data_IF_516041862939
#
_entry.id   IF_516041862939
#
_cell.length_a   1.000
_cell.length_b   1.000
_cell.length_c   1.000
_cell.angle_alpha   90.00
_cell.angle_beta   90.00
_cell.angle_gamma   90.00
#
_symmetry.space_group_name_H-M   'P 1'
#
loop_
_entity.id
_entity.type
_entity.pdbx_description
1 polymer ?
#
# COMPACT_ATOMS: atom_id res chain seq x y z
N UNK A 1 -3.66 -0.70 -13.10
CA UNK A 1 -2.67 -1.12 -13.13
C UNK A 1 -2.69 -2.08 -13.32
N UNK A 2 -1.85 -3.46 -14.50
CA UNK A 2 -1.81 -4.79 -14.10
C UNK A 2 -1.04 -4.93 -13.03
N UNK A 3 -0.71 -5.59 -11.74
CA UNK A 3 0.19 -5.86 -11.24
C UNK A 3 0.74 -7.32 -12.27
N UNK A 4 1.98 -6.68 -13.25
CA UNK A 4 2.69 -7.90 -13.39
C UNK A 4 2.89 -8.86 -12.50
N UNK A 5 2.81 -9.79 -12.83
CA UNK A 5 2.70 -10.98 -12.26
C UNK A 5 4.28 -11.27 -11.36
N UNK A 6 4.69 -10.48 -10.58
CA UNK A 6 6.13 -10.66 -10.15
C UNK A 6 6.34 -12.31 -9.90
N UNK A 7 7.51 -12.60 -10.46
CA UNK A 7 8.15 -14.19 -10.51
C UNK A 7 8.49 -14.34 -9.04
N UNK A 8 8.69 -15.44 -9.10
CA UNK A 8 9.01 -16.48 -7.66
C UNK A 8 10.31 -16.76 -7.97
N UNK A 9 11.10 -16.55 -7.27
CA UNK A 9 12.56 -17.44 -7.56
C UNK A 9 12.94 -17.92 -7.04
N UNK A 10 12.42 -18.42 -6.14
CA UNK A 10 12.74 -19.38 -5.11
C UNK A 10 12.32 -19.12 -3.27
N UNK A 11 12.84 -19.75 -2.02
CA UNK A 11 12.29 -19.98 -0.93
C UNK A 11 13.40 -19.33 -0.39
N UNK A 12 12.82 -18.22 0.55
CA UNK A 12 14.10 -17.91 1.65
C UNK A 12 14.64 -19.36 2.47
N UNK A 13 15.36 -18.63 3.78
CA UNK A 13 16.04 -19.77 4.84
C UNK A 13 14.52 -19.92 5.77
N UNK A 14 13.70 -19.47 5.54
CA UNK A 14 12.67 -19.30 6.59
C UNK A 14 11.09 -20.28 5.69
N UNK A 15 11.97 -20.69 4.21
CA UNK A 15 10.66 -21.48 3.77
C UNK A 15 10.33 -20.61 2.63
N UNK A 16 9.59 -19.26 3.15
CA UNK A 16 8.87 -18.18 2.72
C UNK A 16 9.50 -18.09 1.03
N UNK A 17 8.00 -17.68 0.64
CA UNK A 17 8.57 -17.28 -1.25
C UNK A 17 8.82 -16.02 -1.68
N UNK A 18 10.28 -16.48 -2.13
CA UNK A 18 11.19 -15.22 -2.56
C UNK A 18 10.28 -14.60 -4.62
N UNK A 19 10.05 -13.09 -4.23
CA UNK A 19 9.07 -12.47 -4.88
C UNK A 19 10.29 -11.36 -5.48
N UNK A 20 11.19 -11.49 -7.00
CA UNK A 20 12.21 -10.57 -7.58
C UNK A 20 10.93 -9.38 -8.05
N UNK A 21 11.41 -8.28 -6.54
CA UNK A 21 11.42 -7.05 -7.39
C UNK A 21 12.36 -6.15 -8.09
N UNK A 22 13.15 -6.69 -7.95
CA UNK A 22 14.11 -5.87 -8.65
C UNK A 22 14.52 -4.89 -10.00
N UNK A 23 13.20 -6.04 -11.15
CA UNK A 23 12.83 -5.60 -12.62
C UNK A 23 11.47 -4.99 -12.21
N UNK A 24 10.79 -4.69 -11.25
CA UNK A 24 9.72 -3.61 -10.89
C UNK A 24 10.10 -2.17 -11.04
N UNK A 25 8.98 -1.21 -11.45
CA UNK A 25 8.87 -0.01 -11.69
C UNK A 25 8.14 0.36 -10.20
N UNK A 26 8.90 1.70 -9.51
CA UNK A 26 8.56 2.38 -8.59
C UNK A 26 7.75 4.06 -9.26
N UNK A 27 6.76 4.07 -9.47
CA UNK A 27 6.34 5.12 -9.96
C UNK A 27 6.43 5.65 -11.16
N UNK A 28 6.91 4.75 -12.36
CA UNK A 28 7.50 4.68 -13.56
C UNK A 28 9.24 4.74 -13.61
N UNK A 29 9.82 4.81 -12.46
CA UNK A 29 10.64 4.51 -12.31
C UNK A 29 11.41 3.28 -12.24
N UNK A 30 12.35 2.48 -12.80
CA UNK A 30 13.22 1.02 -12.64
C UNK A 30 13.36 1.21 -10.84
N UNK A 31 13.32 0.30 -10.93
CA UNK A 31 13.33 -0.21 -9.25
C UNK A 31 15.43 -0.27 -8.85
N UNK A 32 15.73 -0.62 -9.72
CA UNK A 32 17.56 -0.60 -9.71
C UNK A 32 17.97 0.52 -9.89
N UNK A 33 17.34 1.83 -10.39
CA UNK A 33 17.57 2.71 -10.41
C UNK A 33 17.79 3.85 -9.07
N UNK A 34 16.91 2.90 -8.06
CA UNK A 34 16.22 3.90 -6.89
C UNK A 34 17.42 2.92 -5.66
N UNK A 35 18.57 4.39 -4.99
CA UNK A 35 19.25 3.44 -3.76
C UNK A 35 18.69 3.40 -2.92
N UNK A 36 17.71 3.21 -2.87
CA UNK A 36 16.66 2.49 -1.24
C UNK A 36 16.94 1.33 -1.06
N UNK A 37 17.70 0.95 0.25
CA UNK A 37 17.88 -0.46 0.62
C UNK A 37 18.56 -0.27 1.82
N UNK A 38 18.97 -1.49 2.54
CA UNK A 38 19.16 -1.44 4.34
C UNK A 38 20.74 -1.39 3.79
N UNK A 39 21.87 -1.12 4.81
CA UNK A 39 23.16 -1.35 4.98
C UNK A 39 23.40 -1.96 7.05
N UNK A 40 24.01 -2.95 6.96
CA UNK A 40 24.13 -3.45 8.04
C UNK A 40 25.37 -2.82 8.67
N UNK A 41 25.63 -2.28 9.80
CA UNK A 41 26.30 -2.14 10.67
C UNK A 41 26.96 -3.15 11.99
N UNK A 42 28.17 -4.13 11.53
CA UNK A 42 27.78 -5.09 12.00
C UNK A 42 28.54 -4.72 13.03
N UNK A 43 29.34 -3.60 13.51
CA UNK A 43 29.57 -3.52 14.80
C UNK A 43 28.98 -3.38 15.77
N UNK A 44 27.54 -3.03 15.46
CA UNK A 44 26.78 -2.45 16.51
C UNK A 44 25.61 -3.50 16.37
N UNK A 45 25.72 -4.54 15.69
CA UNK A 45 25.09 -5.57 14.94
C UNK A 45 25.01 -6.70 16.33
N UNK A 46 23.92 -6.83 17.17
CA UNK A 46 23.99 -7.98 18.04
C UNK A 46 23.18 -9.38 17.41
N UNK A 47 23.18 -9.72 16.35
CA UNK A 47 22.59 -10.51 15.34
C UNK A 47 21.39 -11.46 16.32
N UNK A 48 20.48 -10.41 16.33
CA UNK A 48 19.34 -10.87 16.94
C UNK A 48 18.18 -11.40 16.05
N UNK A 49 18.14 -10.83 14.75
CA UNK A 49 17.31 -11.63 13.63
C UNK A 49 15.91 -10.83 13.58
N UNK A 50 15.76 -10.09 14.27
CA UNK A 50 14.32 -9.18 14.21
C UNK A 50 14.29 -8.77 12.32
N UNK A 51 15.52 -8.52 11.98
CA UNK A 51 15.33 -7.14 10.56
C UNK A 51 14.66 -8.79 9.68
N UNK A 52 15.47 -10.07 10.17
CA UNK A 52 15.05 -11.25 8.94
C UNK A 52 13.24 -10.98 9.02
N UNK A 53 13.08 -11.57 10.37
CA UNK A 53 11.64 -12.07 10.89
C UNK A 53 10.60 -11.14 10.50
N UNK A 54 10.89 -9.52 11.03
CA UNK A 54 9.79 -8.34 10.13
C UNK A 54 9.99 -8.43 8.66
N UNK A 55 11.18 -8.57 8.10
CA UNK A 55 10.77 -8.41 6.67
C UNK A 55 10.30 -9.19 5.76
N UNK A 56 8.94 -9.94 5.70
CA UNK A 56 8.00 -11.18 5.48
C UNK A 56 7.83 -11.04 4.12
N UNK A 57 7.41 -9.72 3.70
CA UNK A 57 6.65 -9.64 2.45
C UNK A 57 7.27 -9.27 1.56
N UNK A 58 9.18 -9.11 1.78
CA UNK A 58 10.06 -8.42 0.61
C UNK A 58 11.36 -9.67 0.83
N UNK A 59 11.48 -10.05 2.12
CA UNK A 59 12.85 -11.23 2.01
C UNK A 59 13.71 -10.06 1.94
N UNK A 60 14.26 -9.48 2.29
CA UNK A 60 15.82 -8.34 1.78
C UNK A 60 16.56 -9.02 2.35
N UNK A 61 16.63 -10.03 3.57
CA UNK A 61 17.35 -10.61 4.56
C UNK A 61 17.69 -12.15 4.29
N UNK A 62 18.88 -12.43 4.55
CA UNK A 62 19.19 -13.65 4.76
C UNK A 62 19.73 -13.92 5.98
N UNK A 63 20.18 -14.98 5.99
CA UNK A 63 20.69 -15.64 7.65
C UNK A 63 22.28 -16.27 7.67
N UNK A 64 23.92 -15.35 7.90
CA UNK A 64 24.78 -15.98 8.22
C UNK A 64 25.22 -16.89 9.08
N UNK A 65 24.96 -18.07 8.94
CA UNK A 65 24.99 -19.12 10.77
C UNK A 65 26.56 -19.51 10.97
N UNK A 66 27.74 -18.75 10.04
CA UNK A 66 28.83 -18.95 10.68
C UNK A 66 29.10 -17.84 11.45
N UNK A 67 28.90 -16.51 11.00
CA UNK A 67 28.65 -15.73 12.03
C UNK A 67 27.86 -14.91 12.80
N UNK A 68 26.95 -15.78 12.78
CA UNK A 68 25.56 -15.67 13.25
C UNK A 68 24.84 -14.33 13.66
N UNK A 69 24.87 -14.20 12.11
CA UNK A 69 24.07 -12.55 11.88
C UNK A 69 23.79 -12.35 10.40
N UNK A 70 22.37 -10.95 10.10
CA UNK A 70 21.87 -11.38 9.30
C UNK A 70 22.27 -10.45 7.95
N UNK A 71 22.18 -11.00 7.07
CA UNK A 71 22.47 -10.29 5.52
C UNK A 71 21.97 -9.96 4.66
N UNK A 72 22.09 -8.70 3.80
CA UNK A 72 21.22 -7.67 2.84
C UNK A 72 21.49 -9.08 2.06
N UNK A 73 20.85 -9.59 1.70
CA UNK A 73 20.73 -11.01 0.35
C UNK A 73 20.11 -9.99 -0.56
N UNK A 74 19.22 -9.55 -0.77
CA UNK A 74 18.18 -8.68 -1.76
C UNK A 74 17.92 -7.30 -1.93
N UNK A 75 18.75 -6.37 -1.61
CA UNK A 75 18.77 -4.83 -1.75
C UNK A 75 17.51 -4.59 -2.23
N UNK A 76 17.26 -4.78 -3.72
CA UNK A 76 16.51 -4.10 -4.61
C UNK A 76 14.88 -4.32 -4.19
N UNK A 77 14.80 -5.79 -3.50
CA UNK A 77 13.33 -5.94 -2.82
C UNK A 77 13.05 -5.42 -1.89
N UNK A 78 13.91 -4.17 -1.08
CA UNK A 78 13.35 -3.08 -0.29
C UNK A 78 12.26 -2.04 -0.74
N UNK A 79 10.95 -2.33 0.02
CA UNK A 79 10.17 -1.16 -0.95
C UNK A 79 10.40 -0.16 -0.73
N UNK A 80 10.61 0.94 -2.01
CA UNK A 80 10.94 2.91 -1.46
C UNK A 80 10.48 3.32 -0.71
N UNK A 81 11.25 3.73 0.24
CA UNK A 81 10.44 4.31 1.65
C UNK A 81 9.96 3.60 2.83
N UNK A 82 10.49 2.52 2.91
CA UNK A 82 10.35 1.57 3.72
C UNK A 82 11.24 1.73 4.74
N UNK A 83 11.60 1.83 6.49
CA UNK A 83 12.79 1.79 6.92
C UNK A 83 11.98 0.90 8.10
N UNK A 84 10.91 -0.03 8.17
CA UNK A 84 10.60 -0.29 9.69
C UNK A 84 11.63 -1.28 10.07
N UNK A 85 12.62 -2.26 9.29
CA UNK A 85 13.41 -2.59 9.92
C UNK A 85 14.42 -1.91 10.48
N UNK A 86 15.13 -0.44 10.65
CA UNK A 86 15.65 -0.17 11.38
C UNK A 86 15.32 0.76 12.74
N UNK A 87 13.60 1.14 12.23
CA UNK A 87 12.80 1.67 13.85
C UNK A 87 12.99 0.88 14.73
N UNK A 88 13.05 -0.44 14.36
CA UNK A 88 12.57 -2.19 15.14
C UNK A 88 14.05 -2.30 15.80
N UNK A 89 15.17 -1.93 15.02
CA UNK A 89 17.02 -2.66 15.56
C UNK A 89 16.51 -1.65 16.95
N UNK A 90 17.10 -2.68 17.83
CA UNK A 90 17.32 -2.31 18.98
C UNK A 90 18.71 -1.65 19.30
N UNK A 91 19.42 -1.84 18.38
CA UNK A 91 21.32 -1.19 18.22
C UNK A 91 21.22 0.09 17.11
N UNK A 92 20.42 0.28 16.93
CA UNK A 92 20.34 1.82 15.38
C UNK A 92 21.28 0.73 14.57
N UNK A 93 21.23 -0.83 14.03
CA UNK A 93 22.99 -1.12 13.48
C UNK A 93 21.92 -0.84 11.73
N UNK A 94 20.89 -0.84 11.55
CA UNK A 94 20.26 -0.94 10.28
C UNK A 94 20.24 0.98 9.92
N UNK A 95 21.08 1.14 8.54
CA UNK A 95 21.05 2.12 7.96
C UNK A 95 20.35 2.39 6.61
N UNK A 96 19.76 3.48 6.16
CA UNK A 96 19.19 3.46 5.33
C UNK A 96 19.70 4.81 4.50
N UNK A 97 19.99 5.30 3.33
CA UNK A 97 19.90 6.28 2.92
C UNK A 97 18.94 7.80 3.50
N UNK A 98 19.63 8.91 3.78
CA UNK A 98 18.83 10.01 4.33
C UNK A 98 17.18 10.10 3.72
N UNK A 99 16.50 10.64 4.76
CA UNK A 99 15.03 11.24 3.69
C UNK A 99 14.92 12.54 2.62
N UNK A 100 16.07 13.00 2.83
CA UNK A 100 16.28 14.44 1.40
C UNK A 100 16.24 13.19 0.08
N UNK A 101 17.02 12.34 -0.14
CA UNK A 101 17.05 11.23 -0.85
C UNK A 101 15.93 10.67 -1.38
N UNK A 102 15.22 9.84 -0.72
CA UNK A 102 13.73 9.76 -0.72
C UNK A 102 13.29 10.45 -1.59
N UNK A 103 13.20 12.02 -1.05
CA UNK A 103 12.33 12.71 -1.47
C UNK A 103 12.39 13.64 -2.83
N UNK A 104 13.66 13.45 -3.34
CA UNK A 104 14.45 13.58 -4.68
C UNK A 104 13.83 12.43 -5.43
N UNK A 105 13.99 11.10 -4.77
CA UNK A 105 13.22 10.23 -5.97
C UNK A 105 11.45 10.33 -5.86
N UNK A 106 11.23 10.54 -5.26
CA UNK A 106 9.85 11.03 -5.22
C UNK A 106 9.49 12.01 -5.82
N UNK A 107 9.93 13.33 -6.00
CA UNK A 107 9.70 14.09 -6.69
C UNK A 107 10.04 14.24 -8.18
N UNK A 108 10.91 13.66 -8.50
CA UNK A 108 11.38 12.95 -9.93
C UNK A 108 10.63 11.85 -11.01
N UNK A 109 10.01 11.43 -9.79
CA UNK A 109 9.01 10.26 -10.36
C UNK A 109 7.54 10.88 -10.74
N UNK A 110 7.29 12.13 -9.74
CA UNK A 110 5.98 13.01 -9.96
C UNK A 110 4.82 12.22 -9.58
N UNK A 111 5.05 11.23 -8.42
CA UNK A 111 4.66 10.57 -7.61
C UNK A 111 3.25 11.05 -7.04
N UNK A 112 3.41 12.11 -6.46
CA UNK A 112 2.14 12.96 -6.02
C UNK A 112 1.43 13.23 -6.77
N UNK A 113 1.81 13.94 -7.85
CA UNK A 113 0.73 14.13 -9.12
C UNK A 113 -0.19 13.31 -9.40
N UNK A 114 0.81 11.76 -10.18
CA UNK A 114 0.07 10.50 -10.36
C UNK A 114 -0.99 10.44 -9.58
N UNK A 115 -0.77 10.08 -8.05
CA UNK A 115 -1.40 9.87 -7.01
C UNK A 115 -2.89 10.61 -7.09
N UNK A 116 -2.49 11.92 -6.84
CA UNK A 116 -4.08 12.40 -6.68
C UNK A 116 -4.67 12.46 -8.20
N UNK A 117 -3.84 12.54 -9.33
CA UNK A 117 -4.90 12.26 -10.28
C UNK A 117 -5.88 10.91 -10.55
N UNK A 118 -5.11 9.86 -9.73
CA UNK A 118 -5.02 8.84 -9.87
C UNK A 118 -6.29 8.86 -9.30
N UNK A 119 -6.60 9.05 -7.71
CA UNK A 119 -7.11 9.13 -6.61
C UNK A 119 -8.73 9.84 -7.28
N UNK A 120 -8.31 11.27 -7.71
CA UNK A 120 -9.54 11.62 -8.47
C UNK A 120 -10.29 10.90 -9.42
N UNK A 121 -9.61 10.43 -10.26
CA UNK A 121 -10.53 9.35 -11.46
C UNK A 121 -11.10 8.22 -10.62
N UNK A 122 -10.62 8.27 -9.31
CA UNK A 122 -11.34 6.72 -8.53
C UNK A 122 -12.70 7.53 -8.17
N UNK A 123 -12.55 8.64 -7.23
CA UNK A 123 -13.78 9.39 -6.98
C UNK A 123 -15.10 9.49 -7.97
N UNK A 124 -14.66 10.06 -9.30
CA UNK A 124 -15.22 10.36 -10.04
C UNK A 124 -16.37 8.88 -10.77
N UNK A 125 -15.19 7.75 -10.73
CA UNK A 125 -15.69 6.43 -11.27
C UNK A 125 -16.70 6.23 -10.29
N UNK A 126 -16.54 6.02 -8.73
CA UNK A 126 -17.96 5.87 -7.68
C UNK A 126 -18.96 6.95 -8.03
N UNK A 127 -18.81 7.93 -8.23
CA UNK A 127 -20.07 8.94 -8.08
C UNK A 127 -20.53 8.60 -9.64
N UNK A 128 -20.13 8.21 -10.47
CA UNK A 128 -20.85 7.60 -11.44
C UNK A 128 -21.41 6.17 -11.40
N UNK A 129 -20.86 5.34 -10.94
CA UNK A 129 -21.73 4.07 -10.43
C UNK A 129 -22.88 4.36 -9.39
N UNK A 130 -22.79 5.18 -8.95
CA UNK A 130 -24.15 5.49 -7.61
C UNK A 130 -25.13 5.98 -8.26
N UNK A 131 -24.55 7.05 -9.80
CA UNK A 131 -25.74 7.32 -9.72
C UNK A 131 -26.04 6.72 -10.83
N UNK A 132 -25.32 5.36 -11.59
CA UNK A 132 -26.47 4.23 -12.16
C UNK A 132 -27.56 3.31 -11.46
N UNK A 133 -26.80 3.47 -10.28
CA UNK A 133 -27.50 2.49 -9.51
C UNK A 133 -29.01 3.37 -8.45
N UNK A 134 -29.14 4.30 -8.76
CA UNK A 134 -30.49 4.99 -8.68
C UNK A 134 -31.66 4.62 -10.07
N UNK A 135 -32.17 3.57 -9.85
CA UNK A 135 -33.09 3.19 -10.65
C UNK A 135 -34.27 4.30 -9.91
N UNK A 136 -34.33 5.43 -11.10
CA UNK A 136 -35.01 6.58 -11.17
C UNK A 136 -36.78 5.77 -11.28
N UNK A 137 -36.57 4.78 -12.21
CA UNK A 137 -38.32 4.21 -12.71
C UNK A 137 -38.83 3.27 -11.17
N UNK A 138 -37.63 2.11 -10.11
CA UNK A 138 -38.11 1.83 -9.35
C UNK A 138 -38.27 2.72 -8.23
N UNK A 139 -37.75 4.04 -7.93
CA UNK A 139 -37.74 4.97 -7.10
C UNK A 139 -39.43 5.84 -7.30
N UNK A 140 -39.95 5.91 -8.54
CA UNK A 140 -41.00 6.45 -9.33
C UNK A 140 -42.67 5.31 -9.10
N UNK A 141 -41.98 3.84 -9.11
CA UNK A 141 -42.82 2.80 -9.17
C UNK A 141 -43.25 2.56 -7.15
N UNK A 142 -42.49 3.15 -6.64
CA UNK A 142 -42.93 3.39 -5.18
C UNK A 142 -43.33 4.29 -4.45
N UNK A 143 -43.21 5.54 -4.94
CA UNK A 143 -43.55 6.77 -4.83
C UNK A 143 -45.07 6.69 -5.43
N UNK A 144 -45.37 5.72 -6.56
CA UNK A 144 -46.73 5.90 -7.19
C UNK A 144 -47.37 4.99 -6.01
N UNK A 145 -46.85 4.01 -5.43
CA UNK A 145 -47.42 3.15 -4.15
C UNK A 145 -47.80 3.64 -3.09
N UNK A 146 -46.98 4.96 -3.19
CA UNK A 146 -47.64 5.74 -1.79
C UNK A 146 -48.20 6.88 -1.85
N UNK A 147 -49.06 7.23 -2.95
CA UNK A 147 -49.90 8.16 -3.63
C UNK A 147 -51.39 7.53 -3.15
N UNK A 148 -51.30 6.17 -3.80
CA UNK A 148 -52.59 5.17 -3.23
C UNK A 148 -53.42 5.07 -2.06
N UNK A 149 -52.22 5.14 -1.26
CA UNK A 149 -52.49 4.45 0.25
C UNK A 149 -52.31 5.80 1.35
N UNK A 150 -52.55 7.30 0.52
CA UNK A 150 -53.11 8.49 1.37
C UNK A 150 -54.14 9.28 0.31
N UNK A 151 -55.70 7.89 0.28
CA UNK A 151 -56.95 8.54 -0.07
C UNK A 151 -57.36 8.68 1.91
N UNK A 152 -57.39 7.69 2.48
CA UNK A 152 -58.21 8.22 3.63
C UNK A 152 -57.46 8.44 5.42
N UNK A 153 -56.63 9.63 5.43
CA UNK A 153 -57.95 10.24 6.26
C UNK A 153 -58.28 11.77 6.47
N UNK A 154 -59.53 12.34 6.34
CA UNK A 154 -59.87 13.09 6.92
C UNK A 154 -60.33 13.31 8.18
N UNK A 155 -60.50 14.16 9.09
CA UNK A 155 -60.54 14.35 10.47
C UNK A 155 -59.95 14.25 11.20
N UNK A 156 -58.68 15.24 11.91
CA UNK A 156 -59.17 15.73 13.28
C UNK A 156 -58.09 16.63 12.62
N UNK A 157 -58.46 18.30 13.66
CA UNK A 157 -59.50 19.34 13.67
C UNK A 157 -58.50 20.81 14.05
N UNK A 158 -59.35 21.66 13.59
CA UNK A 158 -59.31 23.28 14.29
C UNK A 158 -58.30 23.00 15.67
N UNK A 159 -56.98 23.52 16.02
CA UNK A 159 -56.37 24.35 17.06
C UNK A 159 -55.74 25.56 17.03
N UNK A 160 -55.96 26.43 15.85
CA UNK A 160 -55.67 27.42 15.99
C UNK A 160 -57.18 28.90 15.76
N UNK A 161 -57.52 29.35 16.90
CA UNK A 161 -58.81 29.99 17.13
C UNK A 161 -59.58 29.65 17.06
#
# INVERSE_FOLDING_TARGET
MALEKVPVVGKDILGRPIKDFSETSWWGIPRKEIPWYPRIDYERCIGCGLCLLTCSGRNVYDWDFEKMRPVVARPYNCMVGCDTCAKLCPRDAIIFPHLGELRKWRDRAGAVKKAMETVRALADKKCRINHRDLNVAELRKQLGSLASQSGHQLRIANLIK
#
